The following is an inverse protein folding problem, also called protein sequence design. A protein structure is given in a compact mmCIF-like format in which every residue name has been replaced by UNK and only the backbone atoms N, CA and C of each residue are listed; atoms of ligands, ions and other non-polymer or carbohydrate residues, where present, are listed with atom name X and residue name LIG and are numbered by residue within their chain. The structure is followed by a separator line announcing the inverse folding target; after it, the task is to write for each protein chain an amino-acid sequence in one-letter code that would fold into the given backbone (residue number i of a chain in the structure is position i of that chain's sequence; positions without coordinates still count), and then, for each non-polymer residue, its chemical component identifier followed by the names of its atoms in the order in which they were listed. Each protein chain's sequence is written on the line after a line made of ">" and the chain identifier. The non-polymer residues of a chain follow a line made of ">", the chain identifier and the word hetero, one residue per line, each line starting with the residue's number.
data_IF_042779214822
#
_entry.id   IF_042779214822
#
_cell.length_a   1.000
_cell.length_b   1.000
_cell.length_c   1.000
_cell.angle_alpha   90.00
_cell.angle_beta   90.00
_cell.angle_gamma   90.00
#
_symmetry.space_group_name_H-M   'P 1'
#
loop_
_entity.id
_entity.type
_entity.pdbx_description
1 polymer ?
#
# COMPACT_ATOMS: atom_id res chain seq x y z
N UNK A 1 5.92 -9.47 2.84
CA UNK A 1 6.23 -9.81 4.19
C UNK A 1 5.77 -8.81 4.83
N UNK A 2 4.98 -9.07 6.71
CA UNK A 2 4.54 -8.04 7.85
C UNK A 2 5.72 -6.78 7.54
N UNK A 3 5.49 -5.82 7.63
CA UNK A 3 6.36 -4.63 8.48
C UNK A 3 5.58 -3.84 8.77
N UNK A 4 6.23 -2.78 9.86
CA UNK A 4 6.08 -1.92 10.58
C UNK A 4 6.49 -0.40 10.00
N UNK A 5 5.70 0.25 9.86
CA UNK A 5 6.52 1.68 9.14
C UNK A 5 6.08 2.71 10.03
N UNK A 6 6.38 3.62 10.61
CA UNK A 6 6.96 4.78 11.45
C UNK A 6 7.44 5.83 10.76
N UNK A 7 6.92 7.17 10.67
CA UNK A 7 6.70 8.50 9.85
C UNK A 7 6.61 9.34 10.64
N UNK A 8 7.67 10.28 10.61
CA UNK A 8 7.50 11.08 11.69
C UNK A 8 6.80 13.00 10.77
N UNK A 9 5.89 13.08 11.12
CA UNK A 9 4.94 14.49 10.39
C UNK A 9 5.57 15.59 10.52
N UNK A 10 6.00 15.50 11.90
CA UNK A 10 6.74 16.53 12.48
C UNK A 10 7.26 16.05 13.67
N UNK A 11 8.01 17.44 13.96
CA UNK A 11 9.04 17.27 15.46
C UNK A 11 10.34 15.89 14.94
N UNK A 12 10.39 15.58 16.14
CA UNK A 12 11.48 14.34 16.05
C UNK A 12 10.97 12.85 16.98
N UNK A 13 11.21 11.98 16.30
CA UNK A 13 10.38 10.65 17.51
C UNK A 13 12.03 9.85 17.41
N UNK A 14 11.99 9.55 18.62
CA UNK A 14 12.50 8.07 18.62
C UNK A 14 11.55 6.65 18.24
N UNK A 15 12.28 6.37 17.98
CA UNK A 15 11.84 4.60 16.84
C UNK A 15 12.91 3.28 17.59
N UNK A 16 12.93 2.68 18.56
CA UNK A 16 13.22 2.17 19.28
C UNK A 16 12.11 0.20 18.39
N UNK A 17 13.33 -0.43 17.74
CA UNK A 17 12.99 -1.54 16.97
C UNK A 17 13.60 -2.81 17.88
N UNK A 18 13.19 -3.71 18.64
CA UNK A 18 12.82 -4.47 19.76
C UNK A 18 13.25 -5.89 19.23
N UNK A 19 12.81 -6.24 17.79
CA UNK A 19 13.66 -7.07 16.82
C UNK A 19 14.90 -7.11 16.50
N UNK A 20 15.37 -5.99 16.33
CA UNK A 20 16.87 -5.22 16.56
C UNK A 20 17.54 -4.92 17.46
N UNK A 21 17.09 -4.78 18.21
CA UNK A 21 17.62 -3.56 19.45
C UNK A 21 17.81 -2.30 18.68
N UNK A 22 17.89 -1.70 17.91
CA UNK A 22 18.30 -0.67 16.78
C UNK A 22 17.36 0.40 17.45
N UNK A 23 17.96 1.52 17.87
CA UNK A 23 17.50 2.96 18.01
C UNK A 23 17.86 3.69 17.22
N UNK A 24 16.76 4.51 16.46
CA UNK A 24 16.90 5.57 15.24
C UNK A 24 15.95 6.47 15.78
N UNK A 25 16.72 7.83 15.66
CA UNK A 25 15.85 9.25 16.06
C UNK A 25 15.62 9.40 14.15
N UNK A 26 13.85 9.98 14.04
CA UNK A 26 13.70 10.02 13.14
C UNK A 26 13.27 11.52 12.82
N UNK A 27 13.83 12.23 12.14
CA UNK A 27 13.48 14.24 11.52
C UNK A 27 12.22 13.83 10.88
N UNK A 28 11.42 15.28 10.21
CA UNK A 28 10.41 15.55 10.19
C UNK A 28 10.58 14.95 8.61
N UNK A 29 9.72 13.99 8.17
CA UNK A 29 9.76 13.59 6.86
C UNK A 29 9.95 12.22 7.23
N UNK A 30 11.39 11.69 8.13
CA UNK A 30 11.57 10.77 7.87
C UNK A 30 10.64 9.28 7.92
N UNK A 31 11.33 8.18 7.68
CA UNK A 31 9.97 7.17 8.09
C UNK A 31 11.24 6.14 7.84
N UNK A 32 11.08 5.43 9.44
CA UNK A 32 11.58 3.81 9.27
C UNK A 32 10.69 2.72 9.14
N UNK A 33 10.97 1.74 8.51
CA UNK A 33 10.40 0.22 8.12
C UNK A 33 11.10 -0.62 8.43
N UNK A 34 10.61 -1.47 9.70
CA UNK A 34 11.03 -2.93 9.92
C UNK A 34 10.29 -4.14 9.70
N UNK A 35 11.12 -4.92 8.99
CA UNK A 35 10.34 -5.89 8.21
C UNK A 35 11.09 -6.76 9.88
N UNK A 36 9.69 -8.11 9.39
CA UNK A 36 9.40 -9.59 10.34
C UNK A 36 11.14 -10.35 10.48
N UNK A 37 11.76 -9.83 9.49
CA UNK A 37 12.98 -10.50 9.49
C UNK A 37 14.28 -9.92 9.68
N UNK A 38 13.77 -8.44 10.54
CA UNK A 38 14.90 -7.94 11.15
C UNK A 38 15.42 -6.64 10.22
N UNK A 39 15.07 -7.20 9.18
CA UNK A 39 15.59 -5.84 7.70
C UNK A 39 14.64 -4.63 8.28
N UNK A 40 15.52 -3.15 8.13
CA UNK A 40 15.36 -2.43 8.45
C UNK A 40 16.21 -1.50 7.02
N UNK A 41 15.04 -0.65 6.65
CA UNK A 41 14.75 0.16 5.67
C UNK A 41 14.48 1.86 6.34
N UNK A 42 15.55 2.71 5.72
CA UNK A 42 15.08 4.05 6.21
C UNK A 42 14.89 4.90 5.22
N UNK A 43 13.91 5.81 4.76
CA UNK A 43 13.84 6.70 3.24
C UNK A 43 12.84 7.74 3.93
N UNK A 44 12.73 8.52 2.69
CA UNK A 44 12.21 9.81 3.25
C UNK A 44 10.55 9.82 1.65
N UNK A 45 9.34 9.50 2.30
CA UNK A 45 8.48 9.58 1.54
C UNK A 45 7.71 10.88 1.45
N UNK A 46 6.81 11.32 0.24
CA UNK A 46 6.19 12.23 -0.13
C UNK A 46 5.58 12.31 1.06
N UNK A 47 5.11 13.79 1.76
CA UNK A 47 4.16 13.24 2.85
C UNK A 47 2.87 13.61 2.34
N UNK A 48 2.69 14.20 1.73
CA UNK A 48 1.06 14.91 1.06
C UNK A 48 0.61 13.59 0.28
N UNK A 49 1.26 12.51 -0.34
CA UNK A 49 0.81 11.52 -0.75
C UNK A 49 0.45 10.04 -0.05
N UNK A 50 1.53 9.98 1.25
CA UNK A 50 1.75 9.43 2.88
C UNK A 50 0.48 9.67 3.07
N UNK A 51 -0.26 11.01 3.39
CA UNK A 51 -1.08 11.39 4.39
C UNK A 51 -2.75 11.35 3.93
N UNK A 52 -2.25 11.57 2.47
CA UNK A 52 -3.86 11.51 1.31
C UNK A 52 -4.46 10.90 2.07
N UNK A 53 -4.80 9.95 2.58
CA UNK A 53 -5.97 8.63 3.18
C UNK A 53 -6.88 9.19 4.22
N UNK A 54 -5.98 10.53 5.01
CA UNK A 54 -6.92 11.35 5.71
C UNK A 54 -7.48 12.34 4.97
N UNK A 55 -8.09 12.40 3.74
CA UNK A 55 -8.67 13.50 2.75
C UNK A 55 -9.38 12.49 1.70
N UNK A 56 -9.35 11.18 1.78
CA UNK A 56 -10.04 10.34 1.06
C UNK A 56 -9.64 9.79 0.05
N UNK A 57 -8.46 9.27 0.00
CA UNK A 57 -7.42 9.44 -1.09
C UNK A 57 -6.22 8.11 -0.69
N UNK A 58 -5.80 7.41 -1.62
CA UNK A 58 -4.73 6.76 -1.67
C UNK A 58 -3.80 7.25 -2.93
N UNK A 59 -2.20 7.47 -2.87
CA UNK A 59 -1.70 7.84 -4.06
C UNK A 59 -0.72 6.84 -4.10
N UNK A 60 -0.87 6.30 -5.39
CA UNK A 60 0.43 5.21 -5.51
C UNK A 60 1.18 5.72 -6.75
N UNK A 61 2.11 5.30 -6.59
CA UNK A 61 3.39 5.66 -7.74
C UNK A 61 4.61 4.61 -8.28
N UNK A 62 4.47 4.81 -8.75
CA UNK A 62 5.13 2.87 -9.86
C UNK A 62 4.94 1.83 -8.19
N UNK A 63 3.29 1.47 -7.93
CA UNK A 63 3.00 0.96 -6.94
C UNK A 63 3.34 -0.72 -7.22
N UNK A 64 3.34 -1.63 -6.45
CA UNK A 64 3.34 -2.99 -7.27
C UNK A 64 1.35 -3.42 -6.48
N UNK A 65 0.59 -4.57 -7.58
CA UNK A 65 -0.66 -4.48 -7.47
C UNK A 65 -0.73 -5.24 -6.34
N UNK A 66 0.05 -6.05 -5.94
CA UNK A 66 0.04 -6.41 -4.29
C UNK A 66 -0.14 -5.54 -3.00
N UNK A 67 0.63 -4.94 -3.74
CA UNK A 67 1.00 -3.45 -2.41
C UNK A 67 -0.17 -2.25 -2.05
N UNK A 68 -0.52 -2.53 -3.32
CA UNK A 68 -2.01 -1.05 -3.90
C UNK A 68 -3.42 -2.17 -3.36
N UNK A 69 -3.48 -3.24 -3.69
CA UNK A 69 -4.14 -4.53 -3.44
C UNK A 69 -4.56 -4.21 -1.73
N UNK A 70 -3.67 -4.71 -1.05
CA UNK A 70 -3.18 -4.36 0.51
C UNK A 70 -3.92 -3.57 0.73
N UNK A 71 -3.33 -2.09 0.56
CA UNK A 71 -3.79 -1.02 1.21
C UNK A 71 -5.38 -0.76 0.72
N UNK A 72 -5.93 -0.53 -0.18
CA UNK A 72 -7.35 -0.89 -0.85
C UNK A 72 -8.11 -1.29 0.28
N UNK A 73 -8.07 -2.78 0.51
CA UNK A 73 -8.62 -3.26 1.26
C UNK A 73 -8.19 -3.43 2.83
N UNK A 74 -7.60 -2.04 3.41
CA UNK A 74 -7.74 -1.59 4.95
C UNK A 74 -8.95 -0.69 4.98
N UNK A 75 -9.23 -0.27 3.22
CA UNK A 75 -10.30 0.88 3.47
C UNK A 75 -11.74 0.72 2.70
N UNK A 76 -11.82 -0.72 2.24
CA UNK A 76 -12.95 -1.30 1.75
C UNK A 76 -13.73 -2.39 1.76
N UNK A 77 -15.10 -3.09 2.77
CA UNK A 77 -15.28 -3.74 2.74
C UNK A 77 -15.48 -5.16 2.27
N UNK A 78 -15.79 -4.97 0.66
CA UNK A 78 -15.68 -5.78 -0.24
C UNK A 78 -14.23 -6.34 -0.55
N UNK A 79 -13.41 -7.10 -0.14
CA UNK A 79 -11.83 -7.83 -0.42
C UNK A 79 -11.89 -7.61 -1.84
N UNK A 80 -10.69 -7.33 -2.58
CA UNK A 80 -9.83 -7.47 -3.94
C UNK A 80 -8.82 -8.38 -3.31
N UNK A 81 -8.90 -9.86 -4.24
CA UNK A 81 -8.30 -10.66 -3.88
C UNK A 81 -7.09 -11.27 -5.26
N UNK A 82 -5.95 -11.24 -5.54
CA UNK A 82 -5.24 -11.84 -6.30
C UNK A 82 -4.92 -13.09 -6.99
N UNK A 83 -5.87 -13.49 -7.77
CA UNK A 83 -5.83 -15.22 -8.22
C UNK A 83 -4.50 -15.72 -8.23
N UNK A 84 -3.73 -15.19 -8.98
CA UNK A 84 -2.18 -15.97 -8.99
C UNK A 84 -0.88 -14.64 -8.29
N UNK A 85 0.31 -15.43 -7.75
CA UNK A 85 1.12 -14.27 -7.81
C UNK A 85 1.85 -13.18 -8.57
N UNK A 86 1.43 -14.07 -9.92
CA UNK A 86 1.91 -13.20 -11.68
C UNK A 86 1.49 -12.15 -11.48
N UNK A 87 0.39 -11.55 -11.12
CA UNK A 87 -0.61 -10.30 -11.03
C UNK A 87 0.36 -9.64 -9.73
N UNK A 88 0.57 -9.62 -8.30
CA UNK A 88 1.32 -9.08 -7.98
C UNK A 88 2.65 -8.12 -7.92
N UNK A 89 3.27 -8.11 -9.49
CA UNK A 89 4.15 -7.38 -9.56
C UNK A 89 3.86 -6.19 -10.30
N UNK A 90 2.58 -6.66 -11.18
CA UNK A 90 2.51 -5.22 -11.98
C UNK A 90 2.52 -4.38 -11.45
N UNK A 91 2.60 -3.07 -12.27
CA UNK A 91 3.03 -1.81 -11.28
C UNK A 91 2.13 -0.67 -11.55
N UNK A 92 1.29 -0.13 -11.20
CA UNK A 92 0.86 1.46 -11.34
C UNK A 92 0.96 2.54 -10.74
N UNK A 93 0.41 3.30 -11.26
CA UNK A 93 0.66 5.16 -10.69
C UNK A 93 -0.54 5.33 -10.89
N UNK A 94 -1.40 5.85 -9.43
CA UNK A 94 -2.56 6.56 -9.92
C UNK A 94 -3.13 7.19 -8.57
N UNK A 95 -4.44 7.78 -8.49
CA UNK A 95 -4.98 7.84 -7.16
C UNK A 95 -5.85 7.29 -7.04
N UNK A 96 -6.42 6.68 -5.81
CA UNK A 96 -7.91 6.06 -5.85
C UNK A 96 -8.15 6.59 -4.54
N UNK A 97 -10.06 6.71 -5.09
CA UNK A 97 -11.07 7.44 -4.19
C UNK A 97 -11.29 6.44 -2.96
N UNK A 98 -11.64 6.37 -1.96
CA UNK A 98 -12.58 5.73 -1.23
C UNK A 98 -14.00 5.81 -1.77
N UNK A 99 -14.38 4.30 -1.63
CA UNK A 99 -15.90 3.99 -2.27
C UNK A 99 -16.04 4.00 -3.86
N UNK A 100 -14.80 3.99 -4.58
CA UNK A 100 -14.81 4.04 -5.72
C UNK A 100 -14.29 2.65 -6.50
N UNK A 101 -13.97 1.60 -5.72
CA UNK A 101 -13.95 0.27 -6.21
C UNK A 101 -14.07 -0.13 -7.11
N UNK A 102 -15.65 -0.41 -7.98
CA UNK A 102 -16.42 -0.65 -9.54
C UNK A 102 -15.10 0.58 -10.68
N UNK A 103 -15.11 2.05 -10.06
CA UNK A 103 -13.95 2.88 -10.73
C UNK A 103 -12.62 1.99 -11.28
N UNK A 104 -12.21 1.81 -10.33
CA UNK A 104 -11.01 1.42 -9.91
C UNK A 104 -10.41 -0.12 -10.50
N UNK A 105 -11.28 -1.02 -10.04
CA UNK A 105 -11.57 -2.24 -10.93
C UNK A 105 -11.44 -2.36 -12.47
N UNK A 106 -11.81 -1.33 -13.03
CA UNK A 106 -12.24 -0.86 -14.34
C UNK A 106 -11.24 -0.30 -14.99
N UNK A 107 -10.42 0.66 -14.44
CA UNK A 107 -9.58 1.01 -14.41
C UNK A 107 -8.45 0.11 -14.87
N UNK A 108 -8.44 -0.68 -13.36
CA UNK A 108 -7.26 -2.02 -13.69
C UNK A 108 -7.16 -3.07 -14.88
N UNK A 109 -8.09 -3.44 -15.37
CA UNK A 109 -8.71 -3.96 -16.14
C UNK A 109 -8.66 -3.57 -17.88
N UNK A 110 -8.24 -2.45 -17.75
CA UNK A 110 -8.69 -1.19 -19.07
C UNK A 110 -6.51 -1.04 -19.04
N UNK A 111 -6.21 -1.23 -17.81
CA UNK A 111 -4.67 -0.90 -17.88
C UNK A 111 -3.51 -2.09 -17.48
N UNK A 112 -4.09 -3.25 -17.21
CA UNK A 112 -2.92 -3.93 -17.14
C UNK A 112 -3.80 -5.96 -17.52
N UNK A 113 -2.99 -6.46 -18.34
CA UNK A 113 -3.69 -7.67 -18.52
C UNK A 113 -4.29 -8.60 -18.01
N UNK A 114 -5.48 -8.45 -17.16
CA UNK A 114 -6.02 -8.94 -15.72
C UNK A 114 -7.79 -8.57 -16.26
N UNK A 115 -8.60 -9.77 -15.70
CA UNK A 115 -9.52 -9.55 -15.54
C UNK A 115 -10.60 -9.44 -14.20
N UNK A 116 -11.43 -9.53 -13.95
CA UNK A 116 -12.17 -9.04 -13.08
C UNK A 116 -13.43 -9.97 -12.75
N UNK A 117 -13.34 -10.78 -11.47
CA UNK A 117 -14.63 -11.75 -11.75
C UNK A 117 -15.27 -11.34 -9.91
N UNK A 118 -16.42 -10.52 -10.05
CA UNK A 118 -17.13 -10.35 -8.93
C UNK A 118 -17.75 -11.42 -8.19
N UNK A 119 -17.83 -11.58 -6.77
CA UNK A 119 -18.62 -12.38 -6.11
C UNK A 119 -19.11 -11.65 -4.96
N UNK A 120 -20.24 -12.19 -4.08
CA UNK A 120 -20.90 -11.59 -2.82
C UNK A 120 -20.14 -11.29 -1.71
N UNK A 121 -18.46 -11.90 -1.72
CA UNK A 121 -18.15 -11.85 -0.34
C UNK A 121 -16.64 -11.00 -1.45
N UNK A 122 -16.86 -10.35 -2.60
CA UNK A 122 -15.64 -9.46 -3.07
C UNK A 122 -15.28 -9.53 -4.65
N UNK A 123 -13.72 -9.31 -5.03
CA UNK A 123 -13.57 -9.17 -6.24
C UNK A 123 -12.60 -9.77 -6.09
N UNK A 124 -12.07 -10.75 -7.28
CA UNK A 124 -11.16 -11.64 -7.83
C UNK A 124 -10.56 -11.00 -9.17
N UNK A 125 -9.23 -10.54 -8.86
CA UNK A 125 -8.18 -10.62 -9.64
C UNK A 125 -8.10 -11.57 -10.81
N UNK A 126 -8.43 -11.73 -12.04
CA UNK A 126 -7.68 -13.30 -13.10
C UNK A 126 -6.77 -12.59 -13.76
N UNK A 127 -5.60 -13.37 -14.34
CA UNK A 127 -5.19 -13.06 -15.62
C UNK A 127 -5.89 -13.30 -16.76
N UNK A 128 -5.91 -12.67 -17.73
CA UNK A 128 -6.58 -13.05 -19.37
C UNK A 128 -5.45 -13.57 -20.13
#
# INVERSE_FOLDING_TARGET
>A
MASTGVTTVSGRVMVQAPQTGRVTWLGQGERLRVFAGGRVEHDRPDLDDLLAWRRGNLVFRNGRLADIVAEVNRYTTRKIVLSTPRLAGMRLSGIYNFGKEQDFLEILSRLLPLGVIADPSGYRLVPV
#
